data_IF_978361846842
#
_entry.id   IF_978361846842
#
_cell.length_a   1.000
_cell.length_b   1.000
_cell.length_c   1.000
_cell.angle_alpha   90.00
_cell.angle_beta   90.00
_cell.angle_gamma   90.00
#
_symmetry.space_group_name_H-M   'P 1'
#
loop_
_entity.id
_entity.type
_entity.pdbx_description
1 polymer ?
#
# COMPACT_ATOMS: atom_id res chain seq x y z
N UNK A 1 -10.73 5.41 -14.11
CA UNK A 1 -10.67 4.39 -15.57
C UNK A 1 -8.94 4.27 -16.07
N UNK A 2 -8.16 4.57 -16.20
CA UNK A 2 -6.94 4.75 -16.00
C UNK A 2 -6.41 2.94 -15.41
N UNK A 3 -6.42 3.05 -13.44
CA UNK A 3 -6.64 2.15 -12.96
C UNK A 3 -7.21 0.97 -13.28
N UNK A 4 -8.63 1.30 -13.52
CA UNK A 4 -8.80 0.00 -14.21
C UNK A 4 -8.76 -1.15 -15.26
N UNK A 5 -8.31 0.29 -16.44
CA UNK A 5 -6.97 -0.57 -17.73
C UNK A 5 -6.25 -1.17 -17.22
N UNK A 6 -5.57 -0.56 -16.10
CA UNK A 6 -4.28 -1.45 -15.54
C UNK A 6 -4.95 -2.61 -15.08
N UNK A 7 -5.77 -2.97 -14.78
CA UNK A 7 -6.60 -4.11 -13.71
C UNK A 7 -6.69 -5.45 -14.87
N UNK A 8 -7.42 -4.34 -16.09
CA UNK A 8 -7.63 -5.35 -17.33
C UNK A 8 -6.34 -5.83 -18.00
N UNK A 9 -5.60 -5.19 -18.23
CA UNK A 9 -4.17 -5.04 -18.87
C UNK A 9 -3.23 -6.39 -18.05
N UNK A 10 -3.27 -5.87 -16.64
CA UNK A 10 -2.55 -7.25 -15.72
C UNK A 10 -3.25 -8.78 -15.33
N UNK A 11 -4.07 -8.28 -15.22
CA UNK A 11 -5.12 -9.55 -14.53
C UNK A 11 -6.13 -10.36 -15.10
N UNK A 12 -6.75 -9.59 -16.41
CA UNK A 12 -7.25 -10.50 -16.96
C UNK A 12 -6.89 -11.07 -18.78
N UNK A 13 -5.88 -9.72 -19.37
CA UNK A 13 -4.89 -10.26 -20.64
C UNK A 13 -3.85 -10.87 -19.80
N UNK A 14 -3.02 -10.41 -19.13
CA UNK A 14 -1.58 -10.58 -19.02
C UNK A 14 -1.34 -11.84 -18.24
N UNK A 15 -1.99 -11.78 -16.97
CA UNK A 15 -1.80 -13.37 -16.41
C UNK A 15 -2.71 -14.41 -16.61
N UNK A 16 -3.95 -14.78 -17.23
CA UNK A 16 -4.27 -15.67 -18.43
C UNK A 16 -3.55 -16.04 -19.22
N UNK A 17 -2.72 -15.14 -20.17
CA UNK A 17 -1.72 -15.54 -20.95
C UNK A 17 -0.74 -16.44 -20.67
N UNK A 18 -0.06 -16.00 -19.73
CA UNK A 18 1.02 -16.39 -19.35
C UNK A 18 0.27 -17.93 -18.12
N UNK A 19 -0.84 -17.71 -17.78
CA UNK A 19 -1.45 -19.31 -17.50
C UNK A 19 -1.32 -20.07 -18.34
N UNK A 20 -2.19 -19.66 -19.67
CA UNK A 20 -2.27 -20.61 -20.84
C UNK A 20 -0.67 -21.18 -21.33
N UNK A 21 0.18 -20.37 -21.48
CA UNK A 21 1.15 -20.55 -22.14
C UNK A 21 2.65 -20.80 -20.77
N UNK A 22 2.10 -21.38 -19.42
CA UNK A 22 2.86 -21.91 -18.34
C UNK A 22 4.35 -21.08 -18.30
N UNK A 23 3.87 -19.74 -18.76
CA UNK A 23 5.22 -18.69 -18.44
C UNK A 23 5.57 -18.38 -16.99
N UNK A 24 6.89 -18.65 -16.65
CA UNK A 24 7.31 -18.84 -15.64
C UNK A 24 7.23 -19.84 -14.41
N UNK A 25 6.63 -21.45 -15.17
CA UNK A 25 6.02 -22.25 -14.76
C UNK A 25 5.16 -21.54 -13.91
N UNK A 26 4.44 -21.41 -14.25
CA UNK A 26 3.39 -20.31 -13.16
C UNK A 26 2.20 -21.69 -12.64
N UNK A 27 1.96 -22.87 -13.41
CA UNK A 27 1.20 -24.18 -12.89
C UNK A 27 1.63 -24.89 -11.83
N UNK A 28 3.10 -24.64 -11.61
CA UNK A 28 3.71 -25.41 -10.55
C UNK A 28 3.27 -25.02 -8.87
N UNK A 29 2.64 -23.85 -8.77
CA UNK A 29 2.41 -23.45 -8.07
C UNK A 29 0.91 -23.71 -7.62
N UNK A 30 0.83 -24.75 -6.24
CA UNK A 30 -0.58 -24.77 -5.86
C UNK A 30 -1.38 -23.74 -5.95
N UNK A 31 -1.46 -22.43 -5.23
CA UNK A 31 -2.25 -21.33 -5.77
C UNK A 31 -1.13 -20.15 -6.33
N UNK A 32 -1.23 -19.98 -7.79
CA UNK A 32 -0.39 -19.08 -8.44
C UNK A 32 -1.02 -17.73 -8.32
N UNK A 33 -2.47 -17.55 -7.48
CA UNK A 33 -2.53 -16.09 -7.08
C UNK A 33 -2.61 -15.52 -5.27
N UNK A 34 -0.97 -16.11 -5.05
CA UNK A 34 -0.79 -15.67 -4.15
C UNK A 34 0.50 -14.84 -3.63
N UNK A 35 0.46 -14.16 -2.39
CA UNK A 35 1.48 -13.40 -2.04
C UNK A 35 2.59 -14.17 -1.35
N UNK A 36 2.76 -15.83 -1.19
CA UNK A 36 3.61 -16.49 -0.54
C UNK A 36 4.90 -16.84 -1.32
N UNK A 37 5.80 -17.38 -0.52
CA UNK A 37 6.98 -17.23 -1.20
C UNK A 37 7.13 -18.78 -1.61
N UNK A 38 7.99 -19.73 -2.16
CA UNK A 38 7.58 -20.92 -2.68
C UNK A 38 9.62 -21.15 -2.81
N UNK A 39 9.54 -22.57 -2.43
CA UNK A 39 10.45 -23.13 -3.42
C UNK A 39 10.81 -23.54 -4.20
N UNK A 40 11.88 -23.81 -5.37
CA UNK A 40 12.06 -23.93 -6.95
C UNK A 40 11.02 -25.08 -6.70
N UNK A 41 10.76 -25.96 -6.52
CA UNK A 41 10.09 -27.35 -6.41
C UNK A 41 8.52 -27.15 -6.59
N UNK A 42 7.93 -25.80 -5.77
CA UNK A 42 6.93 -24.90 -5.68
C UNK A 42 6.20 -25.09 -4.31
N UNK A 43 6.46 -25.67 -3.50
CA UNK A 43 6.32 -25.99 -2.42
C UNK A 43 6.42 -24.65 -1.24
N UNK A 44 5.46 -24.60 0.00
CA UNK A 44 5.49 -23.29 0.14
C UNK A 44 7.11 -22.53 1.24
N UNK A 45 7.40 -21.84 1.05
CA UNK A 45 8.82 -20.99 1.64
C UNK A 45 8.68 -20.58 2.71
N UNK A 46 8.97 -20.86 4.22
CA UNK A 46 8.49 -20.30 5.00
C UNK A 46 10.15 -20.00 5.49
N UNK A 47 9.98 -18.39 5.72
CA UNK A 47 11.47 -17.93 5.64
C UNK A 47 11.70 -17.78 7.22
N UNK A 48 10.46 -17.86 8.22
CA UNK A 48 10.83 -17.95 9.70
C UNK A 48 11.93 -19.45 10.22
N UNK A 49 12.03 -20.31 9.19
CA UNK A 49 12.86 -21.15 9.52
C UNK A 49 14.02 -20.99 9.13
N UNK A 50 14.68 -19.77 8.66
CA UNK A 50 15.78 -19.58 8.34
C UNK A 50 16.33 -18.18 9.04
N UNK A 51 15.71 -18.29 10.18
CA UNK A 51 16.08 -16.58 11.08
C UNK A 51 16.29 -17.36 12.46
N UNK A 52 17.28 -16.40 12.79
CA UNK A 52 17.85 -16.62 14.30
C UNK A 52 16.76 -16.02 15.41
N UNK A 53 17.26 -16.75 16.68
CA UNK A 53 16.70 -15.94 17.69
C UNK A 53 16.26 -14.19 17.51
N UNK A 54 17.25 -13.86 16.80
CA UNK A 54 17.11 -11.87 17.07
C UNK A 54 16.29 -11.98 15.47
N UNK A 55 15.82 -12.43 14.74
CA UNK A 55 15.56 -12.77 13.47
C UNK A 55 15.88 -11.99 12.49
N UNK A 56 17.28 -12.16 12.70
CA UNK A 56 17.98 -11.85 11.93
C UNK A 56 18.27 -13.09 10.82
N UNK A 57 18.62 -13.34 9.12
CA UNK A 57 19.03 -14.28 8.53
C UNK A 57 19.76 -15.23 8.80
N UNK A 58 19.95 -16.65 9.11
CA UNK A 58 20.95 -17.37 9.32
C UNK A 58 21.16 -17.74 7.60
N UNK A 59 22.54 -17.55 7.42
CA UNK A 59 22.88 -17.49 5.81
C UNK A 59 23.54 -19.19 5.76
N UNK A 60 24.30 -19.52 6.66
CA UNK A 60 24.40 -20.70 7.12
C UNK A 60 23.26 -22.09 6.85
N UNK A 61 22.85 -21.90 7.47
CA UNK A 61 21.52 -22.36 7.27
C UNK A 61 20.46 -22.38 5.63
N UNK A 62 20.18 -20.95 5.47
CA UNK A 62 19.80 -20.76 4.34
C UNK A 62 20.71 -21.53 3.11
N UNK A 63 21.92 -21.46 3.07
CA UNK A 63 22.81 -22.05 2.12
C UNK A 63 22.76 -23.36 1.65
N UNK A 64 23.00 -24.04 3.71
CA UNK A 64 22.49 -25.23 3.47
C UNK A 64 21.36 -26.07 2.64
N UNK A 65 20.01 -25.29 3.01
CA UNK A 65 19.20 -25.81 2.05
C UNK A 65 19.06 -25.69 0.61
N UNK A 66 19.99 -24.76 0.13
CA UNK A 66 20.45 -24.99 -1.32
C UNK A 66 19.43 -24.32 -2.45
N UNK A 67 18.08 -24.41 -1.85
CA UNK A 67 17.36 -23.15 -2.67
C UNK A 67 16.86 -22.11 -2.64
N UNK A 68 16.54 -21.50 -3.86
CA UNK A 68 16.06 -20.03 -3.63
C UNK A 68 14.82 -19.60 -3.24
N UNK A 69 14.46 -18.68 -2.57
CA UNK A 69 13.02 -18.51 -2.60
C UNK A 69 12.67 -17.54 -3.88
N UNK A 70 11.40 -18.35 -4.12
CA UNK A 70 10.61 -17.75 -5.65
C UNK A 70 9.36 -17.63 -5.54
N UNK A 71 8.85 -16.19 -6.06
CA UNK A 71 7.68 -15.96 -5.66
C UNK A 71 6.71 -16.48 -6.86
N UNK A 72 5.41 -15.88 -6.64
CA UNK A 72 4.55 -16.62 -7.85
C UNK A 72 4.56 -15.48 -9.18
N UNK A 73 4.54 -15.59 -10.48
CA UNK A 73 4.42 -14.82 -11.27
C UNK A 73 3.69 -13.52 -11.17
N UNK A 74 2.28 -13.88 -10.73
CA UNK A 74 1.34 -12.70 -9.89
C UNK A 74 2.24 -11.60 -8.79
N UNK A 75 2.80 -12.37 -8.32
CA UNK A 75 3.59 -11.66 -6.99
C UNK A 75 4.51 -10.48 -7.45
N UNK A 76 5.29 -11.68 -8.09
CA UNK A 76 6.59 -10.75 -9.04
C UNK A 76 6.02 -9.85 -9.74
N UNK A 77 5.08 -9.79 -10.98
CA UNK A 77 4.93 -9.02 -11.76
C UNK A 77 3.91 -7.43 -10.85
N UNK A 78 3.50 -7.51 -9.71
CA UNK A 78 3.13 -6.45 -8.94
C UNK A 78 4.27 -5.62 -8.52
N UNK A 79 5.03 -5.95 -8.04
CA UNK A 79 6.65 -5.00 -7.76
C UNK A 79 7.34 -4.56 -9.01
N UNK A 80 7.56 -5.15 -10.24
CA UNK A 80 7.60 -5.01 -10.94
C UNK A 80 6.30 -3.91 -11.33
N UNK A 81 5.40 -3.75 -11.52
CA UNK A 81 4.36 -2.74 -11.71
C UNK A 81 4.46 -1.15 -10.61
N UNK A 82 4.96 -1.71 -9.63
CA UNK A 82 5.75 -0.66 -8.26
C UNK A 82 6.60 0.26 -8.69
N UNK A 83 7.51 -0.68 -9.73
CA UNK A 83 9.04 -0.21 -9.72
C UNK A 83 8.58 1.37 -11.10
N UNK A 84 7.28 1.11 -12.24
CA UNK A 84 7.25 1.51 -12.67
C UNK A 84 6.39 2.51 -12.58
N UNK A 85 5.54 2.10 -11.51
CA UNK A 85 4.29 3.03 -11.35
C UNK A 85 5.41 4.79 -10.49
N UNK A 86 6.40 4.05 -9.72
CA UNK A 86 7.28 5.13 -8.94
C UNK A 86 7.66 6.02 -9.76
N UNK A 87 9.01 5.15 -10.62
CA UNK A 87 9.87 5.85 -12.17
C UNK A 87 8.55 6.38 -13.06
N UNK A 88 7.79 6.22 -13.31
CA UNK A 88 6.87 7.10 -13.82
C UNK A 88 5.66 8.21 -13.30
N UNK A 89 6.20 8.09 -11.75
CA UNK A 89 5.65 9.12 -10.94
C UNK A 89 6.42 10.58 -11.11
N UNK A 90 7.64 10.45 -10.51
CA UNK A 90 8.16 11.07 -10.66
C UNK A 90 8.92 11.40 -12.19
N UNK A 91 8.94 10.86 -12.94
CA UNK A 91 9.34 11.23 -14.56
C UNK A 91 8.10 12.31 -15.18
N UNK A 92 6.53 11.91 -15.16
CA UNK A 92 5.37 12.37 -15.68
C UNK A 92 5.35 13.32 -14.40
N UNK A 93 5.65 13.77 -13.98
CA UNK A 93 6.02 15.23 -12.66
C UNK A 93 6.61 16.23 -13.39
N UNK A 94 7.81 16.26 -13.46
CA UNK A 94 9.10 16.20 -14.20
C UNK A 94 8.43 17.21 -15.65
N UNK A 95 8.29 16.24 -16.17
CA UNK A 95 7.88 16.23 -17.87
C UNK A 95 6.63 17.27 -18.00
N UNK A 96 5.66 16.96 -17.33
CA UNK A 96 4.35 17.69 -17.33
C UNK A 96 3.75 18.76 -16.03
N UNK A 97 4.43 18.81 -15.39
CA UNK A 97 4.29 19.78 -13.91
C UNK A 97 5.54 20.36 -13.33
N UNK A 98 6.93 20.34 -14.16
CA UNK A 98 7.83 20.53 -13.46
C UNK A 98 7.99 22.12 -13.48
N UNK A 99 7.51 22.68 -14.23
CA UNK A 99 7.49 24.24 -14.79
C UNK A 99 6.54 24.86 -14.09
N UNK A 100 5.58 24.03 -14.06
CA UNK A 100 4.26 24.40 -13.08
C UNK A 100 4.85 24.94 -11.43
N UNK A 101 5.00 23.58 -11.13
CA UNK A 101 6.12 23.74 -9.69
C UNK A 101 7.41 24.40 -9.70
N UNK A 102 7.87 24.77 -10.59
CA UNK A 102 9.31 25.70 -10.19
C UNK A 102 8.48 26.97 -9.94
N UNK A 103 7.81 27.72 -10.86
CA UNK A 103 7.02 28.37 -11.24
C UNK A 103 6.37 29.09 -9.54
N UNK A 104 5.58 28.03 -9.28
CA UNK A 104 4.94 28.29 -7.93
C UNK A 104 5.74 28.10 -6.92
N UNK A 105 6.83 27.59 -6.51
CA UNK A 105 8.08 27.57 -5.62
C UNK A 105 8.66 28.81 -5.79
N UNK A 106 9.31 29.06 -7.03
CA UNK A 106 9.60 30.73 -7.07
C UNK A 106 9.03 32.03 -6.81
N UNK A 107 7.44 32.00 -7.02
CA UNK A 107 6.17 32.55 -6.43
C UNK A 107 6.38 32.48 -5.07
N UNK A 108 6.47 31.34 -4.27
CA UNK A 108 6.31 31.33 -2.67
C UNK A 108 7.44 31.92 -2.30
N UNK A 109 8.93 31.70 -2.97
CA UNK A 109 9.80 32.21 -1.94
C UNK A 109 10.63 33.46 -2.43
N UNK A 110 9.97 33.97 -3.85
CA UNK A 110 10.16 35.39 -3.90
C UNK A 110 9.07 37.10 -4.13
N UNK A 111 7.65 36.62 -3.57
CA UNK A 111 6.65 37.82 -3.45
C UNK A 111 5.80 37.76 -5.02
N UNK A 112 4.43 38.46 -4.14
CA UNK A 112 3.33 39.17 -4.73
C UNK A 112 2.02 39.12 -5.38
N UNK A 113 1.82 37.41 -6.00
CA UNK A 113 0.79 36.50 -6.38
C UNK A 113 -0.02 36.27 -5.67
N UNK A 114 -0.11 36.93 -4.71
CA UNK A 114 -1.72 36.29 -3.23
C UNK A 114 -2.83 35.69 -3.95
N UNK A 115 -3.00 34.92 -4.25
CA UNK A 115 -4.45 34.20 -4.39
C UNK A 115 -5.30 34.82 -2.91
N UNK A 116 -6.72 35.82 -3.63
CA UNK A 116 -7.28 35.86 -2.76
C UNK A 116 -7.64 35.28 -1.56
N UNK A 117 -7.40 33.55 -1.21
CA UNK A 117 -7.54 32.76 -0.24
C UNK A 117 -5.95 33.51 0.67
N UNK A 118 -5.06 33.75 0.26
CA UNK A 118 -3.43 33.81 0.99
C UNK A 118 -3.47 35.45 1.29
N UNK A 119 -4.31 36.22 0.61
CA UNK A 119 -4.68 37.67 0.86
C UNK A 119 -5.80 37.98 2.43
N UNK A 120 -6.56 37.32 2.35
CA UNK A 120 -7.89 36.85 3.48
C UNK A 120 -6.63 36.43 5.02
N UNK A 121 -5.86 35.61 4.50
CA UNK A 121 -5.16 34.93 5.96
C UNK A 121 -3.81 36.07 6.62
N UNK A 122 -3.67 36.72 5.23
CA UNK A 122 -2.74 37.73 6.76
C UNK A 122 -3.11 38.70 7.56
N UNK A 123 -4.20 38.48 7.72
CA UNK A 123 -5.02 38.92 9.07
C UNK A 123 -4.37 38.19 10.20
N UNK A 124 -4.07 36.65 9.91
CA UNK A 124 -3.82 35.59 11.13
C UNK A 124 -2.15 35.52 11.07
N UNK A 125 -1.43 35.27 12.22
CA UNK A 125 -0.09 35.63 12.42
C UNK A 125 0.13 34.12 11.71
N UNK A 126 1.35 33.82 10.97
CA UNK A 126 1.88 32.66 10.44
C UNK A 126 2.58 31.75 11.44
N UNK A 127 2.91 30.72 11.68
CA UNK A 127 3.06 29.54 12.14
C UNK A 127 5.17 30.10 12.02
N UNK A 128 6.02 30.25 12.90
CA UNK A 128 6.95 30.41 12.78
C UNK A 128 7.78 28.76 12.47
N UNK A 129 8.49 29.23 11.60
CA UNK A 129 9.03 27.52 10.62
C UNK A 129 10.00 27.18 11.74
N UNK A 130 10.29 27.86 12.97
CA UNK A 130 11.36 27.45 13.97
C UNK A 130 10.32 26.67 14.52
N UNK A 131 9.23 26.24 14.63
CA UNK A 131 8.21 25.64 15.46
C UNK A 131 8.42 24.20 14.74
N UNK A 132 7.86 24.37 13.68
CA UNK A 132 8.39 22.79 12.83
C UNK A 132 9.68 22.50 12.50
N UNK A 133 10.70 23.49 12.55
CA UNK A 133 12.24 23.01 12.43
C UNK A 133 12.33 22.27 13.91
N UNK A 134 12.15 22.58 14.92
CA UNK A 134 12.20 22.38 16.52
C UNK A 134 11.66 21.27 16.76
N UNK A 135 9.87 20.63 16.44
CA UNK A 135 9.68 19.59 16.27
C UNK A 135 10.23 18.49 15.73
N UNK A 136 10.49 18.88 14.79
CA UNK A 136 11.53 18.22 13.98
C UNK A 136 12.36 17.52 14.06
N UNK A 137 13.33 18.13 14.77
CA UNK A 137 14.26 18.07 15.46
C UNK A 137 14.28 16.94 16.61
N UNK A 138 12.98 17.49 17.51
CA UNK A 138 12.67 16.77 18.90
C UNK A 138 12.00 15.01 18.30
N UNK A 139 11.53 15.48 17.04
CA UNK A 139 11.03 13.67 16.69
C UNK A 139 11.58 12.75 16.26
N UNK A 140 12.70 13.03 15.44
CA UNK A 140 13.76 12.51 14.85
C UNK A 140 14.58 12.27 15.71
N UNK A 141 15.01 13.31 17.12
CA UNK A 141 16.08 12.62 17.65
C UNK A 141 15.43 11.37 19.15
N UNK A 142 14.11 11.34 19.31
CA UNK A 142 13.24 10.52 20.03
C UNK A 142 13.48 9.07 18.63
N UNK A 143 13.47 9.18 17.52
CA UNK A 143 12.95 8.07 16.42
C UNK A 143 14.50 7.18 16.57
N UNK A 144 15.74 8.83 16.71
CA UNK A 144 16.92 7.75 16.43
C UNK A 144 16.77 7.21 18.20
N UNK A 145 16.52 7.44 18.95
CA UNK A 145 16.60 7.05 20.57
C UNK A 145 15.86 5.58 20.62
N UNK A 146 14.69 5.61 19.79
CA UNK A 146 13.65 4.14 20.23
C UNK A 146 14.54 3.34 19.17
N UNK A 147 15.49 3.46 18.35
CA UNK A 147 15.75 2.59 17.52
C UNK A 147 17.03 2.36 18.02
N UNK A 148 17.86 3.19 18.68
CA UNK A 148 19.13 2.70 19.23
C UNK A 148 18.94 1.93 20.87
N UNK A 149 18.00 2.40 21.12
CA UNK A 149 17.58 1.36 23.20
C UNK A 149 16.93 -0.21 22.96
N UNK A 150 15.83 0.42 21.72
CA UNK A 150 15.13 -1.55 21.84
C UNK A 150 15.79 -2.17 20.59
N UNK A 151 16.87 -1.68 20.44
CA UNK A 151 17.94 -2.59 19.31
C UNK A 151 17.09 -3.03 18.03
N UNK A 152 16.13 -1.83 17.52
CA UNK A 152 15.61 -2.49 15.98
C UNK A 152 16.36 -2.75 14.69
N UNK A 153 17.17 -3.30 15.23
CA UNK A 153 18.43 -3.84 14.08
C UNK A 153 19.13 -2.57 13.08
N UNK A 154 18.49 -1.41 13.28
CA UNK A 154 18.46 0.00 12.59
C UNK A 154 19.32 1.16 12.89
N UNK A 155 20.40 1.38 12.79
CA UNK A 155 21.25 2.35 13.61
C UNK A 155 20.61 3.70 12.98
N UNK A 156 20.90 4.84 14.05
CA UNK A 156 20.41 6.04 14.06
C UNK A 156 20.60 6.94 12.64
N UNK A 157 21.64 6.42 12.10
CA UNK A 157 21.94 7.26 10.60
C UNK A 157 20.88 6.56 9.31
N UNK A 158 20.51 5.35 9.51
CA UNK A 158 19.52 4.38 8.86
C UNK A 158 18.21 5.37 8.92
N UNK A 159 17.75 5.61 9.78
CA UNK A 159 16.53 6.79 10.18
C UNK A 159 16.46 7.77 9.53
N UNK A 160 17.73 8.72 9.17
CA UNK A 160 18.20 10.12 8.70
C UNK A 160 17.92 8.93 7.04
N UNK A 161 18.90 8.26 6.94
CA UNK A 161 18.48 8.02 4.92
C UNK A 161 17.06 7.63 5.29
N UNK A 162 16.29 6.76 5.33
CA UNK A 162 14.69 6.67 5.70
C UNK A 162 14.30 7.66 5.39
N UNK A 163 14.31 9.28 6.38
CA UNK A 163 13.51 10.49 6.53
C UNK A 163 14.24 11.33 5.06
N UNK A 164 15.05 10.71 4.79
CA UNK A 164 15.65 12.10 3.32
C UNK A 164 15.45 11.32 2.25
N UNK A 165 15.48 9.97 2.29
CA UNK A 165 14.13 9.11 0.96
C UNK A 165 13.08 9.86 0.77
N UNK A 166 12.24 9.60 2.15
CA UNK A 166 10.98 10.22 2.26
C UNK A 166 10.84 11.34 1.51
N UNK A 167 11.23 12.40 2.14
CA UNK A 167 11.27 13.84 1.75
C UNK A 167 11.65 14.06 0.66
N UNK A 168 12.35 13.61 -0.04
CA UNK A 168 12.72 13.74 -1.68
C UNK A 168 11.58 13.21 -2.66
N UNK A 169 10.77 11.57 -2.02
CA UNK A 169 9.69 11.57 -2.73
C UNK A 169 8.26 11.94 -2.38
N UNK A 170 8.65 12.59 -1.49
CA UNK A 170 7.26 13.20 -0.82
C UNK A 170 6.44 14.53 -2.31
N UNK A 171 7.39 15.44 -2.63
CA UNK A 171 7.34 16.29 -3.40
C UNK A 171 6.37 15.62 -4.98
N UNK A 172 6.92 14.72 -6.16
CA UNK A 172 6.67 14.10 -6.85
C UNK A 172 5.02 13.72 -6.48
N UNK A 173 5.23 12.45 -5.82
CA UNK A 173 4.22 11.97 -4.97
C UNK A 173 2.46 12.95 -4.41
N UNK A 174 2.89 13.63 -3.51
CA UNK A 174 1.89 14.38 -3.15
C UNK A 174 1.47 15.29 -4.46
N UNK A 175 2.33 15.74 -5.55
CA UNK A 175 2.02 16.66 -6.02
C UNK A 175 1.18 15.44 -7.42
N UNK A 176 1.37 14.60 -7.35
CA UNK A 176 0.45 13.34 -8.46
C UNK A 176 -0.85 12.90 -7.63
N UNK A 177 -0.59 13.31 -6.48
CA UNK A 177 -2.32 13.21 -5.45
C UNK A 177 -2.97 14.17 -5.88
N UNK A 178 -2.34 15.42 -5.95
CA UNK A 178 -2.97 16.45 -5.98
C UNK A 178 -3.98 16.70 -7.18
N UNK A 179 -3.23 16.12 -7.98
CA UNK A 179 -3.60 16.47 -9.28
C UNK A 179 -4.89 15.21 -9.88
N UNK A 180 -4.26 14.01 -9.79
CA UNK A 180 -4.75 13.36 -10.22
C UNK A 180 -6.39 12.24 -9.24
N UNK A 181 -5.74 12.85 -7.77
CA UNK A 181 -6.71 11.93 -6.71
C UNK A 181 -5.75 10.57 -6.10
N UNK A 182 -4.53 10.16 -6.78
CA UNK A 182 -4.14 9.26 -6.64
C UNK A 182 -2.54 9.48 -6.81
N UNK A 183 -1.28 9.16 -5.56
CA UNK A 183 -0.25 8.96 -5.51
C UNK A 183 -0.03 7.13 -5.44
N UNK A 184 1.28 6.91 -5.69
CA UNK A 184 2.10 5.81 -5.53
C UNK A 184 2.37 5.61 -3.93
N UNK A 185 2.13 4.58 -3.63
CA UNK A 185 2.91 4.41 -2.12
C UNK A 185 4.60 4.08 -2.02
N UNK A 186 4.95 4.47 -0.73
CA UNK A 186 6.78 4.52 -1.10
C UNK A 186 7.10 3.05 -0.30
N UNK A 187 5.89 1.79 -0.27
CA UNK A 187 6.51 0.56 0.35
C UNK A 187 7.52 0.24 0.08
N UNK A 188 7.05 -0.11 -1.29
CA UNK A 188 8.26 -1.13 -1.93
C UNK A 188 9.61 -0.54 -1.81
N UNK A 189 9.87 1.06 -2.73
CA UNK A 189 11.07 1.68 -2.73
C UNK A 189 11.59 1.13 -1.61
N UNK A 190 11.13 2.02 -0.12
CA UNK A 190 11.87 2.13 1.05
C UNK A 190 12.31 0.81 1.64
N UNK A 191 11.46 -0.40 1.68
CA UNK A 191 12.18 -1.66 2.14
C UNK A 191 13.12 -2.12 0.82
N UNK A 192 13.26 -1.88 -0.23
CA UNK A 192 14.19 -2.16 -1.22
C UNK A 192 15.19 -1.41 -0.88
N UNK A 193 15.36 -0.27 -0.53
CA UNK A 193 16.49 0.64 -0.25
C UNK A 193 17.31 0.21 0.68
N UNK A 194 16.14 -0.29 1.92
CA UNK A 194 17.14 -0.53 2.80
C UNK A 194 17.40 -2.00 3.35
N UNK A 195 16.69 -3.11 2.20
CA UNK A 195 16.86 -4.47 2.11
C UNK A 195 18.68 -4.38 1.71
N UNK A 196 19.06 -3.64 0.50
CA UNK A 196 20.28 -3.24 0.47
C UNK A 196 21.40 -2.72 1.18
N UNK A 197 20.85 -1.93 1.88
CA UNK A 197 21.78 -1.41 3.12
C UNK A 197 21.89 -2.01 4.26
N UNK A 198 21.08 -2.91 4.74
CA UNK A 198 20.71 -3.83 5.53
C UNK A 198 20.43 -5.13 5.24
N UNK A 199 21.34 -6.19 4.46
CA UNK A 199 20.62 -7.09 4.43
C UNK A 199 20.72 -8.10 5.14
N UNK A 200 19.88 -9.11 5.86
CA UNK A 200 19.08 -9.95 6.11
C UNK A 200 18.71 -9.56 7.73
N UNK A 201 18.29 -8.01 7.93
CA UNK A 201 17.68 -7.37 9.17
C UNK A 201 15.79 -6.92 8.68
N UNK A 202 15.24 -8.12 8.77
CA UNK A 202 13.91 -7.74 8.90
C UNK A 202 13.03 -6.78 9.37
N UNK A 203 13.50 -6.89 10.48
CA UNK A 203 13.03 -5.65 11.67
C UNK A 203 13.67 -4.46 10.92
N UNK A 204 14.75 -3.75 11.10
CA UNK A 204 15.68 -2.89 10.58
C UNK A 204 14.96 -2.07 9.10
N UNK A 205 14.03 -3.29 8.43
CA UNK A 205 13.22 -2.65 7.10
C UNK A 205 11.80 -2.62 7.26
N UNK A 206 11.56 -3.26 8.21
CA UNK A 206 10.07 -2.57 9.08
C UNK A 206 10.44 -1.08 9.33
N UNK A 207 11.26 -1.01 10.17
CA UNK A 207 11.48 0.53 10.92
C UNK A 207 11.91 1.71 9.72
N UNK A 208 12.57 0.90 8.73
CA UNK A 208 12.69 1.95 8.01
C UNK A 208 11.96 1.92 6.65
N UNK A 209 11.29 1.88 7.02
CA UNK A 209 9.71 1.17 6.07
C UNK A 209 9.00 2.38 6.40
N UNK A 210 8.62 2.27 7.80
CA UNK A 210 7.73 3.02 8.69
C UNK A 210 8.39 4.66 9.05
N UNK A 211 9.45 4.90 8.92
CA UNK A 211 10.00 6.46 8.95
C UNK A 211 9.64 6.79 7.32
N UNK A 212 10.19 6.23 6.02
CA UNK A 212 10.46 6.82 4.76
C UNK A 212 8.57 7.12 4.49
N UNK A 213 7.64 5.98 4.48
CA UNK A 213 6.81 5.69 4.04
C UNK A 213 5.57 7.00 4.99
N UNK A 214 5.80 6.14 6.16
CA UNK A 214 4.50 6.73 6.81
C UNK A 214 4.74 8.44 7.38
N UNK A 215 5.90 9.07 7.40
CA UNK A 215 6.22 10.29 7.34
C UNK A 215 5.57 11.12 6.30
N UNK A 216 5.57 10.27 4.70
CA UNK A 216 5.39 11.03 3.67
C UNK A 216 3.49 11.13 3.61
N UNK A 217 3.04 9.94 3.93
CA UNK A 217 1.76 9.85 4.06
C UNK A 217 1.03 10.95 5.55
N UNK A 218 1.49 10.96 6.37
CA UNK A 218 1.47 12.08 7.34
C UNK A 218 1.50 13.50 6.86
N UNK A 219 2.33 13.56 5.98
CA UNK A 219 2.65 14.63 5.25
C UNK A 219 1.60 15.15 4.33
N UNK A 220 1.33 14.28 3.65
CA UNK A 220 -0.37 14.41 3.06
C UNK A 220 -1.23 14.86 3.25
N UNK A 221 -1.60 14.30 4.40
CA UNK A 221 -2.89 14.43 5.24
C UNK A 221 -2.44 15.81 5.63
N UNK A 222 -1.63 16.75 5.85
CA UNK A 222 -1.10 17.57 6.82
C UNK A 222 -1.69 18.79 5.60
N UNK A 223 -0.80 18.30 4.69
CA UNK A 223 -0.88 19.19 3.41
C UNK A 223 -2.93 19.84 2.75
N UNK A 224 -3.32 18.64 2.94
CA UNK A 224 -4.93 18.75 2.85
C UNK A 224 -5.57 19.62 3.75
N UNK A 225 -5.54 19.45 4.81
CA UNK A 225 -5.55 20.20 6.09
C UNK A 225 -5.08 21.44 6.28
N UNK A 226 -4.05 21.58 5.73
CA UNK A 226 -3.60 22.85 5.54
C UNK A 226 -4.50 23.79 4.33
N UNK A 227 -4.71 22.98 3.34
CA UNK A 227 -5.14 23.74 2.39
C UNK A 227 -6.71 23.88 2.51
N UNK A 228 -7.39 22.84 3.12
CA UNK A 228 -8.92 23.08 3.71
C UNK A 228 -8.56 24.23 5.05
N UNK A 229 -8.21 24.18 6.50
CA UNK A 229 -7.91 25.74 6.73
C UNK A 229 -7.66 26.77 5.96
N UNK A 230 -6.74 27.22 4.71
CA UNK A 230 -6.58 28.07 4.25
C UNK A 230 -7.98 28.51 3.23
N UNK A 231 -9.16 27.95 3.10
CA UNK A 231 -10.23 28.12 2.53
C UNK A 231 -11.38 28.02 3.06
N UNK A 232 -11.19 27.65 4.55
CA UNK A 232 -11.98 27.88 5.85
C UNK A 232 -11.12 28.97 6.75
N UNK A 233 -10.40 29.51 6.48
CA UNK A 233 -10.29 30.83 7.32
C UNK A 233 -10.22 30.48 8.20
N UNK A 234 -9.66 29.48 9.15
CA UNK A 234 -9.29 28.98 10.40
C UNK A 234 -7.60 29.61 10.59
N UNK A 235 -7.54 30.07 11.77
CA UNK A 235 -6.25 30.80 11.52
C UNK A 235 -4.91 29.40 12.01
N UNK A 236 -3.86 29.82 11.17
CA UNK A 236 -2.60 28.51 10.98
C UNK A 236 -2.08 27.94 12.34
N UNK A 237 -1.50 29.48 13.59
CA UNK A 237 -1.52 28.52 14.75
C UNK A 237 -2.37 27.64 15.30
N UNK A 238 -3.80 28.12 15.22
CA UNK A 238 -5.25 26.95 16.15
C UNK A 238 -5.12 25.78 15.14
N UNK A 239 -4.74 25.85 13.85
CA UNK A 239 -4.77 24.59 12.99
C UNK A 239 -3.76 23.60 13.57
N UNK A 240 -2.51 24.20 13.56
CA UNK A 240 -0.97 23.63 14.13
C UNK A 240 -1.50 22.91 15.40
N UNK A 241 -1.96 23.56 16.84
CA UNK A 241 -2.22 23.24 17.75
C UNK A 241 -3.16 22.39 17.79
N UNK A 242 -4.02 22.21 17.18
CA UNK A 242 -5.52 21.26 17.15
C UNK A 242 -4.95 20.16 16.51
N UNK A 243 -4.18 19.77 15.39
CA UNK A 243 -3.32 18.50 14.84
C UNK A 243 -2.35 18.33 15.96
N UNK A 244 -1.98 19.03 16.72
CA UNK A 244 -0.59 18.74 17.43
C UNK A 244 -1.30 17.32 18.12
N UNK A 245 -2.11 17.99 19.00
CA UNK A 245 -2.78 17.72 19.74
C UNK A 245 -4.10 16.59 19.62
N UNK A 246 -4.44 16.07 18.03
CA UNK A 246 -5.42 14.74 17.58
C UNK A 246 -4.28 13.98 17.34
N UNK A 247 -2.80 14.32 16.97
CA UNK A 247 -2.01 13.41 16.36
C UNK A 247 -1.56 12.79 17.98
N UNK A 248 -1.40 13.40 18.82
CA UNK A 248 -1.05 12.95 19.73
C UNK A 248 -2.37 12.05 21.09
N UNK A 249 -3.36 12.66 20.78
CA UNK A 249 -4.12 11.74 21.46
C UNK A 249 -4.87 10.22 20.14
N UNK A 250 -4.91 10.54 18.97
CA UNK A 250 -4.79 9.78 18.10
C UNK A 250 -3.52 8.39 18.53
N UNK A 251 -2.73 9.04 18.33
CA UNK A 251 -1.15 7.66 18.35
C UNK A 251 -1.39 7.07 19.90
N UNK A 252 -1.58 7.75 20.94
CA UNK A 252 -2.05 6.95 22.04
C UNK A 252 -3.26 6.39 22.11
N UNK A 253 -3.99 6.25 21.90
CA UNK A 253 -5.71 5.72 21.21
C UNK A 253 -5.07 4.33 20.20
N UNK A 254 -4.60 4.84 19.39
CA UNK A 254 -4.28 3.61 18.64
C UNK A 254 -3.42 2.63 19.02
N UNK A 255 -2.26 3.24 19.58
CA UNK A 255 -1.38 2.21 20.19
C UNK A 255 -1.92 1.32 21.40
N UNK A 256 -2.71 1.90 22.75
CA UNK A 256 -3.72 1.18 23.62
C UNK A 256 -4.47 0.46 22.96
N UNK A 257 -5.20 0.87 21.76
CA UNK A 257 -6.34 -0.27 20.94
C UNK A 257 -5.60 -1.40 20.78
N UNK A 258 -4.32 -1.17 19.81
CA UNK A 258 -3.95 -1.79 19.46
C UNK A 258 -3.35 -3.34 19.80
N UNK A 259 -2.42 -2.85 21.14
CA UNK A 259 -2.24 -3.72 22.74
C UNK A 259 -3.43 -4.44 22.81
N UNK A 260 -4.34 -4.04 23.45
CA UNK A 260 -5.65 -4.48 23.64
C UNK A 260 -6.43 -5.39 23.03
N UNK A 261 -6.38 -5.22 21.97
CA UNK A 261 -6.85 -6.19 21.00
C UNK A 261 -5.61 -7.45 20.75
N UNK A 262 -4.63 -7.63 20.93
CA UNK A 262 -3.45 -8.27 20.53
C UNK A 262 -3.15 -8.95 22.13
N UNK A 263 -3.69 -8.51 22.76
CA UNK A 263 -3.56 -9.26 23.99
C UNK A 263 -5.18 -10.11 24.53
N UNK A 264 -6.01 -9.28 23.98
CA UNK A 264 -7.29 -10.73 24.36
C UNK A 264 -7.69 -11.40 23.27
N UNK A 265 -7.50 -11.17 22.04
CA UNK A 265 -7.10 -12.06 20.85
C UNK A 265 -6.15 -13.04 20.50
N UNK A 266 -5.23 -12.95 20.92
CA UNK A 266 -4.13 -13.17 20.55
C UNK A 266 -4.03 -15.02 20.26
N UNK A 267 -4.53 -15.37 20.96
CA UNK A 267 -4.93 -17.39 20.88
C UNK A 267 -5.71 -17.30 19.46
N UNK A 268 -6.76 -16.13 18.68
CA UNK A 268 -7.15 -16.66 17.77
C UNK A 268 -6.44 -15.91 16.73
N UNK A 269 -6.16 -14.63 16.87
CA UNK A 269 -4.76 -14.06 16.03
C UNK A 269 -3.74 -15.39 15.59
N UNK A 270 -3.59 -16.12 16.30
CA UNK A 270 -2.57 -17.05 16.05
C UNK A 270 -2.77 -18.12 15.69
N UNK A 271 -4.03 -18.70 15.92
CA UNK A 271 -4.75 -19.76 15.36
C UNK A 271 -4.62 -20.31 13.90
N UNK A 272 -4.11 -21.26 13.58
CA UNK A 272 -4.46 -21.67 11.84
C UNK A 272 -5.99 -21.72 11.34
N UNK A 273 -6.80 -21.80 12.39
CA UNK A 273 -8.29 -22.33 12.03
C UNK A 273 -8.68 -20.96 11.79
N UNK A 274 -8.57 -19.11 12.67
CA UNK A 274 -8.35 -18.21 12.60
C UNK A 274 -9.70 -18.04 13.32
N UNK A 275 -10.50 -17.21 13.23
CA UNK A 275 -11.65 -17.13 13.97
C UNK A 275 -12.85 -17.36 13.39
N UNK A 276 -13.57 -17.72 14.00
CA UNK A 276 -14.87 -18.73 13.33
C UNK A 276 -15.89 -17.70 13.13
N UNK A 277 -15.31 -16.38 14.30
CA UNK A 277 -16.60 -15.55 13.27
C UNK A 277 -16.07 -14.48 12.30
N UNK A 278 -14.70 -14.46 11.80
CA UNK A 278 -14.27 -13.87 10.80
C UNK A 278 -14.13 -12.55 11.17
N UNK A 279 -14.22 -11.99 12.60
CA UNK A 279 -14.20 -10.78 13.19
C UNK A 279 -12.84 -10.54 12.82
N UNK A 280 -12.29 -10.94 14.09
CA UNK A 280 -10.46 -10.66 14.05
C UNK A 280 -9.05 -11.69 12.80
N UNK A 281 -9.01 -10.48 12.04
CA UNK A 281 -7.90 -10.88 10.92
C UNK A 281 -6.48 -10.66 11.17
N UNK A 282 -5.76 -11.46 11.42
CA UNK A 282 -4.21 -11.25 11.87
C UNK A 282 -3.31 -10.58 9.73
N UNK A 283 -4.43 -10.20 8.95
CA UNK A 283 -3.95 -9.69 7.82
C UNK A 283 -3.17 -8.66 7.29
N UNK A 284 -3.44 -7.79 7.92
CA UNK A 284 -2.54 -6.31 7.45
C UNK A 284 -1.26 -6.71 8.37
N UNK A 285 -1.26 -7.10 9.51
CA UNK A 285 0.77 -8.19 10.05
C UNK A 285 0.80 -9.03 9.15
N UNK A 286 0.14 -10.01 9.24
CA UNK A 286 0.94 -11.07 8.28
C UNK A 286 1.80 -10.54 6.67
N UNK A 287 0.58 -9.49 6.05
CA UNK A 287 1.29 -8.42 4.52
C UNK A 287 2.47 -7.93 5.22
N UNK A 288 2.25 -7.14 6.10
CA UNK A 288 3.46 -6.30 6.58
C UNK A 288 4.71 -7.08 6.89
N UNK A 289 4.76 -8.32 7.75
CA UNK A 289 5.36 -9.39 8.49
C UNK A 289 6.11 -9.84 6.66
N UNK A 290 4.89 -10.32 6.04
CA UNK A 290 5.81 -10.82 4.55
C UNK A 290 6.58 -9.92 3.67
N UNK A 291 5.99 -9.18 3.80
CA UNK A 291 6.96 -7.91 2.63
C UNK A 291 8.53 -7.70 3.67
N UNK A 292 8.54 -7.85 4.45
CA UNK A 292 9.68 -7.56 5.55
C UNK A 292 10.98 -8.95 5.22
N UNK A 293 10.50 -10.36 5.08
CA UNK A 293 10.87 -11.23 5.17
C UNK A 293 11.31 -11.14 3.40
N UNK A 294 10.78 -10.72 2.33
CA UNK A 294 11.30 -10.60 1.05
C UNK A 294 12.60 -9.84 1.06
N UNK A 295 12.12 -8.48 1.28
CA UNK A 295 13.21 -7.66 1.41
C UNK A 295 14.06 -6.90 2.58
N UNK A 296 13.46 -7.69 3.76
CA UNK A 296 15.00 -7.97 4.93
C UNK A 296 15.56 -8.31 4.99
N UNK A 297 14.47 -9.66 4.89
CA UNK A 297 15.49 -11.04 5.46
C UNK A 297 16.49 -11.94 4.52
N UNK A 298 15.48 -12.18 3.14
CA UNK A 298 16.35 -12.53 2.37
C UNK A 298 17.14 -11.09 1.33
N UNK A 299 16.44 -10.17 1.60
CA UNK A 299 17.25 -9.06 0.89
C UNK A 299 17.03 -8.83 -0.89
N UNK A 300 17.03 -7.70 -1.19
CA UNK A 300 17.21 -7.29 -2.81
C UNK A 300 18.45 -8.15 -3.54
N UNK A 301 19.73 -8.41 -2.80
CA UNK A 301 20.41 -8.80 -3.31
C UNK A 301 20.39 -10.49 -3.82
N UNK A 302 19.60 -11.14 -3.48
CA UNK A 302 18.95 -12.67 -3.29
C UNK A 302 18.44 -12.97 -4.12
N UNK A 303 17.41 -11.63 -4.32
CA UNK A 303 16.16 -11.97 -4.97
C UNK A 303 16.51 -11.62 -6.38
N UNK A 304 16.82 -10.52 -6.34
CA UNK A 304 16.79 -9.14 -7.80
C UNK A 304 18.35 -8.60 -8.18
N UNK A 305 19.36 -9.46 -7.59
CA UNK A 305 20.36 -8.96 -8.05
C UNK A 305 21.20 -9.94 -9.21
N UNK A 306 22.37 -9.95 -9.40
CA UNK A 306 23.06 -11.26 -10.47
C UNK A 306 22.46 -12.47 -9.96
N UNK A 307 22.81 -12.80 -8.70
CA UNK A 307 22.48 -14.01 -8.22
C UNK A 307 20.74 -14.59 -7.72
N UNK A 308 19.82 -13.42 -8.36
CA UNK A 308 18.21 -13.91 -8.02
C UNK A 308 17.71 -13.73 -9.63
N UNK A 309 16.67 -14.79 -9.41
CA UNK A 309 15.86 -14.76 -10.82
C UNK A 309 15.38 -13.47 -10.79
N UNK A 310 14.82 -12.30 -10.37
CA UNK A 310 14.49 -11.38 -10.67
C UNK A 310 15.09 -10.20 -11.10
N UNK A 311 15.77 -10.18 -11.86
CA UNK A 311 17.02 -9.07 -11.64
C UNK A 311 16.50 -8.58 -13.14
N UNK A 312 15.55 -8.94 -13.63
CA UNK A 312 14.67 -8.27 -14.86
C UNK A 312 13.66 -7.05 -14.61
N UNK A 313 13.17 -7.10 -13.48
CA UNK A 313 12.25 -6.43 -12.39
C UNK A 313 13.33 -4.83 -12.63
N UNK A 314 13.78 -4.54 -12.71
CA UNK A 314 14.94 -3.27 -12.82
C UNK A 314 14.64 -2.50 -13.81
N UNK A 315 13.84 -3.43 -15.26
CA UNK A 315 13.58 -2.56 -16.31
C UNK A 315 12.18 -2.11 -16.00
N UNK A 316 11.71 -2.60 -15.32
CA UNK A 316 10.48 -1.89 -14.27
C UNK A 316 10.58 -0.32 -13.95
N UNK A 317 11.96 0.30 -13.65
CA UNK A 317 12.13 1.63 -13.56
C UNK A 317 12.57 2.18 -14.42
N UNK A 318 13.37 1.48 -15.41
CA UNK A 318 13.83 2.23 -16.89
C UNK A 318 12.14 2.46 -17.55
N UNK A 319 11.54 1.43 -17.71
CA UNK A 319 10.13 1.64 -18.17
C UNK A 319 9.18 2.76 -17.70
N UNK A 320 9.25 2.98 -16.66
CA UNK A 320 8.25 3.88 -15.64
C UNK A 320 8.89 5.34 -15.97
N UNK A 321 10.48 5.35 -16.00
CA UNK A 321 11.25 6.79 -16.22
C UNK A 321 11.22 6.95 -17.66
N UNK A 322 11.25 6.07 -18.94
CA UNK A 322 11.19 6.44 -20.23
C UNK A 322 9.69 6.94 -20.56
N UNK A 323 8.66 6.02 -20.44
CA UNK A 323 7.28 6.31 -21.50
C UNK A 323 6.65 7.74 -20.82
N UNK A 324 7.02 8.32 -19.51
CA UNK A 324 5.87 9.66 -19.83
C UNK A 324 7.31 10.81 -20.42
N UNK A 325 8.55 10.11 -20.24
CA UNK A 325 9.18 11.09 -21.77
C UNK A 325 8.30 11.29 -23.22
N UNK A 326 8.58 9.87 -23.40
CA UNK A 326 7.94 9.79 -25.02
C UNK A 326 6.65 10.10 -25.00
N UNK A 327 5.93 10.14 -23.93
CA UNK A 327 4.67 11.16 -23.98
C UNK A 327 4.63 12.58 -24.16
N UNK A 328 5.71 13.32 -23.29
CA UNK A 328 5.72 14.05 -23.45
C UNK A 328 6.49 14.52 -24.51
N UNK A 329 7.52 14.54 -25.25
CA UNK A 329 7.55 14.05 -26.52
C UNK A 329 6.58 14.30 -27.73
N UNK A 330 5.98 13.63 -27.50
CA UNK A 330 4.21 13.31 -28.27
C UNK A 330 3.99 14.48 -28.21
N UNK A 331 3.80 15.19 -26.97
CA UNK A 331 2.27 16.04 -27.06
C UNK A 331 3.24 17.29 -27.29
N UNK A 332 4.49 17.30 -27.53
CA UNK A 332 4.81 18.71 -28.72
C UNK A 332 4.49 18.45 -29.52
N UNK A 333 4.47 17.41 -30.25
CA UNK A 333 4.53 16.77 -31.63
C UNK A 333 2.83 17.01 -31.99
N UNK A 334 2.20 16.65 -31.04
CA UNK A 334 0.41 16.82 -31.12
C UNK A 334 0.25 17.25 -30.27
N UNK A 335 -0.02 18.38 -30.07
CA UNK A 335 -0.59 19.20 -29.30
C UNK A 335 -2.92 19.01 -29.02
N UNK A 336 -2.98 18.33 -29.91
CA UNK A 336 -4.62 18.21 -30.08
C UNK A 336 -4.71 16.83 -29.23
N UNK A 337 -4.00 16.03 -28.80
CA UNK A 337 -3.83 15.10 -27.84
C UNK A 337 -4.18 15.88 -26.60
N UNK A 338 -4.72 15.38 -25.40
CA UNK A 338 -4.15 15.37 -24.37
C UNK A 338 -3.39 14.17 -23.48
N UNK A 339 -2.57 14.09 -24.04
CA UNK A 339 -1.28 13.15 -23.30
C UNK A 339 -0.91 13.16 -21.96
N UNK A 340 -1.13 14.16 -21.08
CA UNK A 340 -1.45 14.63 -19.96
C UNK A 340 -2.02 13.68 -18.76
N UNK A 341 -3.51 13.29 -19.80
CA UNK A 341 -4.39 12.41 -18.95
C UNK A 341 -3.66 10.94 -18.91
N UNK A 342 -2.72 10.31 -19.73
CA UNK A 342 -2.40 9.08 -19.86
C UNK A 342 -1.07 8.64 -18.70
N UNK A 343 -1.54 8.58 -17.73
CA UNK A 343 -0.97 8.70 -16.79
C UNK A 343 -0.59 7.03 -16.49
N UNK A 344 0.48 6.95 -16.74
CA UNK A 344 1.22 5.62 -16.74
C UNK A 344 1.32 5.48 -15.14
N UNK A 345 1.54 5.72 -13.97
CA UNK A 345 1.74 5.81 -12.63
C UNK A 345 0.41 4.99 -12.46
N UNK A 346 -0.45 5.95 -12.89
CA UNK A 346 -2.06 5.29 -12.09
C UNK A 346 -2.30 3.60 -12.93
N UNK A 347 -1.62 3.62 -14.40
CA UNK A 347 -1.88 2.30 -15.14
C UNK A 347 -1.13 1.42 -14.74
N UNK A 348 -0.21 1.05 -14.29
CA UNK A 348 0.89 0.53 -13.55
C UNK A 348 0.69 0.22 -12.22
N UNK A 349 0.24 1.13 -11.61
CA UNK A 349 -0.31 0.83 -9.94
C UNK A 349 -1.98 -0.04 -10.22
N UNK A 350 -2.51 0.36 -11.25
CA UNK A 350 -3.94 -0.59 -11.68
C UNK A 350 -3.49 -2.04 -11.85
N UNK A 351 -2.34 -2.06 -12.73
CA UNK A 351 -1.83 -3.54 -13.21
C UNK A 351 -1.43 -3.98 -11.58
N UNK A 352 -0.71 -3.47 -10.77
CA UNK A 352 -0.14 -4.18 -9.40
C UNK A 352 -1.28 -4.40 -8.42
N UNK A 353 -2.54 -3.82 -8.86
CA UNK A 353 -3.84 -3.74 -7.59
C UNK A 353 -3.97 -4.94 -7.80
N UNK A 354 -3.56 -5.91 -6.81
CA UNK A 354 -3.86 -7.44 -6.43
C UNK A 354 -5.16 -6.84 -5.76
N UNK A 355 -6.29 -7.93 -6.31
CA UNK A 355 -7.55 -8.11 -5.70
C UNK A 355 -7.11 -8.70 -4.27
N UNK A 356 -7.10 -7.93 -3.24
CA UNK A 356 -7.18 -8.10 -2.10
C UNK A 356 -8.28 -8.82 -1.68
N UNK A 357 -9.19 -9.71 -1.86
CA UNK A 357 -9.85 -10.28 -1.24
C UNK A 357 -11.34 -10.42 -2.04
N UNK A 358 -12.33 -10.02 -2.20
CA UNK A 358 -13.69 -10.57 -3.24
C UNK A 358 -13.31 -9.92 -4.35
N UNK A 359 -13.58 -10.44 -5.35
CA UNK A 359 -13.61 -9.53 -6.85
C UNK A 359 -14.44 -8.63 -7.37
N UNK A 360 -15.70 -9.10 -6.15
CA UNK A 360 -17.03 -7.80 -6.46
C UNK A 360 -16.67 -6.65 -6.78
N UNK A 361 -15.24 -6.04 -5.50
CA UNK A 361 -15.33 -4.72 -5.34
C UNK A 361 -15.13 -3.94 -6.94
N UNK A 362 -13.98 -4.90 -7.44
CA UNK A 362 -13.62 -3.96 -8.74
C UNK A 362 -14.48 -3.55 -9.52
N UNK A 363 -15.27 -4.94 -9.80
CA UNK A 363 -16.29 -5.22 -11.24
C UNK A 363 -17.35 -3.99 -10.52
N UNK A 364 -18.07 -3.70 -9.24
CA UNK A 364 -18.83 -3.14 -8.82
C UNK A 364 -18.30 -1.92 -8.75
N UNK A 365 -17.22 -1.32 -8.35
CA UNK A 365 -16.57 0.12 -8.79
C UNK A 365 -16.40 0.49 -10.22
N UNK A 366 -16.19 -0.68 -11.03
CA UNK A 366 -16.33 0.23 -12.16
C UNK A 366 -17.92 0.44 -12.98
N UNK A 367 -18.65 -0.48 -12.47
CA UNK A 367 -19.98 -0.27 -12.93
C UNK A 367 -20.61 1.23 -12.12
N UNK A 368 -20.29 1.24 -11.36
CA UNK A 368 -20.82 2.88 -10.63
C UNK A 368 -19.62 3.76 -10.64
N UNK A 369 -18.70 3.78 -11.04
CA UNK A 369 -17.62 4.77 -11.73
C UNK A 369 -18.13 4.86 -13.32
N UNK A 370 -18.71 4.41 -14.64
CA UNK A 370 -19.05 4.04 -15.38
C UNK A 370 -20.53 5.08 -15.21
N UNK A 371 -21.38 4.96 -14.73
CA UNK A 371 -22.71 5.37 -14.19
C UNK A 371 -22.49 6.83 -13.65
N UNK A 372 -21.83 6.79 -12.60
CA UNK A 372 -21.71 8.38 -12.33
C UNK A 372 -20.89 9.42 -13.22
N UNK A 373 -19.26 8.74 -13.71
CA UNK A 373 -18.54 9.47 -14.21
C UNK A 373 -18.67 9.51 -16.19
N UNK A 374 -19.50 8.45 -16.94
CA UNK A 374 -19.91 8.20 -17.83
C UNK A 374 -21.24 9.16 -18.10
N UNK A 375 -22.69 8.50 -17.37
CA UNK A 375 -24.06 8.66 -17.68
C UNK A 375 -24.48 9.79 -17.07
N UNK A 376 -24.09 10.20 -15.30
CA UNK A 376 -24.68 10.73 -14.88
C UNK A 376 -23.81 12.27 -15.43
N UNK A 377 -22.75 12.28 -15.45
CA UNK A 377 -21.74 13.90 -15.91
C UNK A 377 -22.05 13.91 -17.23
N UNK A 378 -22.57 13.18 -18.28
CA UNK A 378 -22.80 13.47 -19.52
C UNK A 378 -24.29 13.83 -19.70
N UNK A 379 -25.55 13.12 -19.29
CA UNK A 379 -26.67 13.29 -19.45
C UNK A 379 -27.20 14.13 -18.65
N UNK A 380 -27.03 14.30 -17.11
CA UNK A 380 -27.63 15.25 -15.88
C UNK A 380 -26.60 15.76 -15.46
N UNK A 381 -25.49 16.64 -15.64
CA UNK A 381 -24.61 17.40 -14.99
C UNK A 381 -24.85 18.52 -14.07
N UNK A 382 -26.06 18.98 -14.40
CA UNK A 382 -26.71 19.85 -13.20
C UNK A 382 -26.76 19.19 -11.67
N UNK A 383 -27.44 17.56 -12.20
CA UNK A 383 -27.63 17.04 -10.59
C UNK A 383 -26.14 16.13 -10.07
N UNK A 384 -25.18 16.06 -10.98
CA UNK A 384 -24.05 15.90 -10.76
C UNK A 384 -22.95 16.71 -9.98
N UNK A 385 -22.98 17.92 -10.78
CA UNK A 385 -22.59 19.34 -10.01
C UNK A 385 -23.29 19.33 -8.13
N UNK A 386 -24.10 19.17 -8.40
CA UNK A 386 -24.59 19.67 -7.07
C UNK A 386 -24.67 18.70 -5.87
N UNK A 387 -24.73 17.15 -6.39
CA UNK A 387 -25.38 16.36 -5.55
C UNK A 387 -23.80 15.27 -4.83
N UNK A 388 -23.16 14.73 -6.23
CA UNK A 388 -22.07 13.77 -6.32
C UNK A 388 -20.93 13.71 -4.90
N UNK A 389 -20.56 15.24 -4.70
CA UNK A 389 -19.85 14.95 -3.68
C UNK A 389 -20.12 14.49 -2.17
N UNK A 390 -21.64 15.29 -1.84
CA UNK A 390 -22.67 15.24 -0.94
C UNK A 390 -23.04 13.81 -0.92
N UNK A 391 -23.42 13.14 -2.19
CA UNK A 391 -23.47 11.85 -1.84
C UNK A 391 -22.31 10.63 -1.81
N UNK A 392 -20.98 11.47 -2.34
CA UNK A 392 -19.89 10.23 -1.82
C UNK A 392 -19.92 10.41 -0.04
N UNK A 393 -19.82 11.16 -0.06
CA UNK A 393 -19.97 11.74 1.68
C UNK A 393 -20.51 10.65 2.74
N UNK A 394 -21.96 10.73 1.71
CA UNK A 394 -23.08 10.01 2.49
C UNK A 394 -22.94 8.45 2.48
N UNK A 395 -22.70 8.27 1.20
CA UNK A 395 -22.14 6.33 0.60
C UNK A 395 -20.93 5.78 2.07
N UNK A 396 -19.65 6.87 2.46
CA UNK A 396 -18.84 6.47 2.83
C UNK A 396 -19.10 6.06 4.37
N UNK A 397 -19.77 7.53 4.73
CA UNK A 397 -20.57 7.55 6.17
C UNK A 397 -21.25 6.27 6.71
N UNK A 398 -22.32 6.06 5.32
CA UNK A 398 -23.34 4.77 5.77
C UNK A 398 -22.76 4.06 5.38
N UNK A 399 -21.45 3.54 4.66
CA UNK A 399 -20.72 2.43 4.60
C UNK A 399 -20.00 1.86 5.99
N UNK A 400 -19.14 3.26 6.58
CA UNK A 400 -19.04 2.77 8.03
C UNK A 400 -19.93 2.87 8.96
N UNK A 401 -21.34 2.64 9.27
CA UNK A 401 -22.43 2.77 10.12
C UNK A 401 -23.02 1.33 10.21
N UNK A 402 -23.19 1.16 8.22
CA UNK A 402 -23.44 -0.82 8.56
C UNK A 402 -22.46 -1.22 8.54
N UNK A 403 -21.21 -0.87 8.91
CA UNK A 403 -20.07 -1.68 8.99
C UNK A 403 -19.90 -1.88 10.70
N UNK A 404 -20.38 -0.92 11.36
CA UNK A 404 -20.51 -0.75 12.52
C UNK A 404 -21.49 -1.70 13.53
N UNK A 405 -22.57 -1.43 12.46
CA UNK A 405 -23.99 -2.50 12.85
C UNK A 405 -23.90 -3.46 12.20
N UNK A 406 -23.64 -4.17 11.31
CA UNK A 406 -23.18 -5.44 11.11
C UNK A 406 -22.20 -6.11 12.20
N UNK A 407 -20.96 -5.04 12.44
CA UNK A 407 -19.85 -5.90 13.44
C UNK A 407 -21.14 -6.08 15.16
N UNK A 408 -21.40 -5.56 15.43
CA UNK A 408 -22.34 -4.90 16.61
C UNK A 408 -23.42 -5.92 16.76
N UNK A 409 -24.02 -6.09 15.89
CA UNK A 409 -25.25 -7.07 15.94
C UNK A 409 -25.26 -8.52 15.01
N UNK A 410 -24.63 -8.32 14.01
CA UNK A 410 -24.33 -9.89 13.03
C UNK A 410 -23.15 -10.71 13.34
N UNK A 411 -22.08 -9.64 13.78
CA UNK A 411 -20.75 -10.68 13.64
C UNK A 411 -20.45 -10.96 15.36
N UNK A 412 -21.53 -10.85 16.47
CA UNK A 412 -20.99 -11.23 17.43
C UNK A 412 -20.16 -9.74 18.50
N UNK A 413 -19.97 -8.69 17.82
CA UNK A 413 -19.16 -7.56 18.28
C UNK A 413 -19.52 -7.46 19.78
N UNK A 414 -20.85 -7.93 20.51
CA UNK A 414 -21.64 -7.34 21.74
C UNK A 414 -21.65 -8.48 22.74
N UNK A 415 -22.05 -9.83 22.02
CA UNK A 415 -22.14 -11.35 22.29
C UNK A 415 -22.44 -12.01 21.10
N UNK A 416 -21.22 -13.64 21.67
CA UNK A 416 -21.17 -14.10 20.81
C UNK A 416 -23.10 -14.97 20.06
N UNK A 417 -23.77 -14.52 21.18
CA UNK A 417 -25.32 -15.02 20.78
C UNK A 417 -26.01 -14.51 19.81
N UNK A 418 -24.93 -13.37 19.29
CA UNK A 418 -25.53 -12.36 17.95
C UNK A 418 -24.84 -12.89 16.66
N UNK A 419 -24.18 -13.96 16.68
CA UNK A 419 -23.34 -14.19 15.53
C UNK A 419 -24.59 -15.30 15.01
N UNK A 420 -24.20 -14.38 13.24
CA UNK A 420 -25.52 -14.74 12.36
C UNK A 420 -25.01 -15.79 11.38
N UNK A 421 -24.71 -16.94 11.17
CA UNK A 421 -23.88 -17.13 10.12
C UNK A 421 -24.86 -17.38 8.67
N UNK A 422 -24.28 -16.61 7.88
CA UNK A 422 -24.88 -15.63 6.34
C UNK A 422 -24.96 -17.03 5.58
N UNK A 423 -26.03 -17.27 4.51
CA UNK A 423 -26.08 -18.78 3.64
C UNK A 423 -25.21 -18.17 2.70
N UNK A 424 -24.54 -19.29 2.60
CA UNK A 424 -23.43 -19.58 1.01
C UNK A 424 -24.38 -19.85 -0.39
N UNK A 425 -24.34 -19.34 -1.10
CA UNK A 425 -24.39 -19.61 -2.25
C UNK A 425 -22.91 -19.38 -3.21
N UNK A 426 -23.39 -19.91 -4.51
CA UNK A 426 -22.38 -20.13 -5.68
C UNK A 426 -21.05 -18.28 -6.10
N UNK A 427 -21.82 -18.01 -5.37
CA UNK A 427 -21.36 -16.22 -5.52
C UNK A 427 -20.57 -15.82 -4.03
N UNK A 428 -21.25 -16.25 -2.96
CA UNK A 428 -20.71 -16.39 -1.75
C UNK A 428 -20.52 -17.35 -0.69
N UNK A 429 -19.46 -17.66 -0.88
CA UNK A 429 -18.74 -18.78 -0.07
C UNK A 429 -18.19 -18.41 1.13
N UNK A 430 -18.75 -19.34 2.64
CA UNK A 430 -18.23 -18.82 3.65
C UNK A 430 -16.66 -19.23 3.59
N UNK A 431 -16.11 -18.25 4.02
CA UNK A 431 -14.64 -18.97 3.69
C UNK A 431 -14.05 -20.03 4.90
N UNK A 432 -14.76 -20.50 5.90
CA UNK A 432 -14.61 -21.41 6.62
C UNK A 432 -15.50 -22.73 6.73
N UNK A 433 -15.87 -23.69 5.86
CA UNK A 433 -16.76 -24.70 5.99
C UNK A 433 -15.53 -25.83 5.74
N UNK A 434 -15.45 -26.38 6.94
CA UNK A 434 -14.87 -27.45 7.40
C UNK A 434 -15.26 -28.50 6.51
N UNK A 435 -15.81 -28.75 5.61
CA UNK A 435 -15.90 -29.87 4.51
C UNK A 435 -15.31 -29.28 3.29
N UNK A 436 -14.65 -28.26 3.19
CA UNK A 436 -14.60 -27.47 2.33
C UNK A 436 -13.54 -28.77 1.32
N UNK A 437 -13.98 -29.70 0.53
CA UNK A 437 -12.94 -30.35 -0.49
C UNK A 437 -12.23 -29.54 -1.57
N UNK A 438 -11.20 -29.31 -1.36
CA UNK A 438 -10.26 -28.62 -2.34
C UNK A 438 -10.26 -29.19 -3.87
N UNK A 439 -10.77 -30.66 -4.07
CA UNK A 439 -11.22 -30.69 -5.60
C UNK A 439 -12.06 -30.14 -6.09
N UNK A 440 -12.94 -28.86 -6.11
CA UNK A 440 -13.62 -28.23 -6.52
C UNK A 440 -12.69 -27.21 -7.55
N UNK A 441 -12.38 -27.06 -8.68
CA UNK A 441 -11.92 -26.54 -9.85
C UNK A 441 -12.70 -24.88 -9.69
N UNK A 442 -12.89 -24.56 -8.57
CA UNK A 442 -13.14 -23.42 -8.17
C UNK A 442 -11.86 -22.54 -7.27
N UNK A 443 -11.09 -23.93 -6.40
CA UNK A 443 -10.08 -23.14 -5.40
C UNK A 443 -8.43 -23.59 -6.04
N UNK A 444 -8.06 -23.81 -7.52
CA UNK A 444 -7.01 -23.04 -7.80
C UNK A 444 -6.95 -21.91 -8.22
N UNK A 445 -7.78 -21.50 -9.17
CA UNK A 445 -8.01 -19.78 -9.08
C UNK A 445 -8.66 -18.64 -8.24
N UNK A 446 -8.62 -19.64 -6.64
CA UNK A 446 -9.10 -18.71 -6.13
C UNK A 446 -8.18 -18.04 -5.39
N UNK A 447 -8.61 -16.24 -5.11
CA UNK A 447 -7.12 -15.89 -4.05
C UNK A 447 -7.07 -16.59 -2.56
N UNK A 448 -5.81 -16.87 -2.70
CA UNK A 448 -5.22 -17.62 -1.32
C UNK A 448 -5.21 -15.95 -0.38
N UNK A 449 -6.17 -15.97 0.74
CA UNK A 449 -6.53 -14.73 1.00
C UNK A 449 -5.63 -14.44 2.70
N UNK A 450 -5.00 -16.08 2.94
CA UNK A 450 -4.34 -15.34 4.29
C UNK A 450 -2.94 -17.11 4.40
N UNK A 451 -2.88 -17.61 3.27
CA UNK A 451 -1.92 -18.71 3.70
C UNK A 451 -3.27 -19.42 4.86
N UNK A 452 -4.41 -19.63 4.46
CA UNK A 452 -4.86 -20.27 5.35
C UNK A 452 -5.45 -21.63 4.71
N UNK A 453 -4.93 -21.83 3.61
CA UNK A 453 -5.03 -23.32 3.36
C UNK A 453 -3.81 -23.94 3.38
N UNK A 454 -2.99 -23.57 4.71
CA UNK A 454 -1.67 -24.34 5.03
C UNK A 454 -2.41 -25.91 5.53
N UNK A 455 -3.25 -26.97 4.72
CA UNK A 455 -3.02 -28.17 5.37
C UNK A 455 -1.56 -28.88 5.70
N UNK A 456 -1.73 -29.17 7.15
CA UNK A 456 -0.40 -29.10 8.01
C UNK A 456 -0.51 -30.53 7.93
N UNK A 457 -0.04 -31.03 6.45
CA UNK A 457 0.47 -32.85 6.60
C UNK A 457 1.40 -32.95 7.83
N UNK A 458 0.89 -33.51 8.36
CA UNK A 458 2.21 -34.06 9.61
C UNK A 458 2.34 -33.73 10.72
N UNK A 459 1.87 -33.76 11.74
CA UNK A 459 2.07 -34.28 13.38
C UNK A 459 0.87 -34.67 14.10
N UNK A 460 0.94 -35.92 14.06
CA UNK A 460 0.18 -36.59 15.23
C UNK A 460 0.02 -36.75 16.35
N UNK A 461 -0.62 -36.56 17.00
CA UNK A 461 -0.51 -36.62 18.92
C UNK A 461 -1.00 -38.23 19.30
N UNK A 462 -1.84 -38.80 18.22
CA UNK A 462 -1.69 -40.05 18.69
C UNK A 462 -2.23 -41.21 17.27
N UNK A 463 -1.20 -41.14 16.50
CA UNK A 463 -0.85 -42.18 15.60
C UNK A 463 0.16 -42.25 14.67
#
# INVERSE_FOLDING_TARGET
MCSYGGVILGYWIILPIMWVKNTWEIKKYVYPLTPSLFFTNGTTFHVQQFLKADYSLDEELYQAAGDTATMTPMYALGFLYSFIALSACVTHIICFHGADIMKSWKMAVGSKEEDIHQKLMKVYPEIPQLWYAGFYVVMLSLSMMVCEVYGLQLPWWGVIVACALGWVLTLPICAMTAITGYGPGLNVITEFVCGYIFPGKPIANMAFKCYGYMAMAQCMILLQDLKLGLYMKIPPRSMFVAQFWGTIIGSIFNYVTMITIIDSEREILTSPQGDPAGLWTGRNPKIFWGSAQIFGALGPQRMFSSDGYYGWMYWGFLIGAVIPVILWALSKKWPSVAWEKFNVTIIASGMGAFPNGYISGITGSVIVALIWQFWLYRYHKNWWSKYTFILSAALDTGAAFTGLFLFIFFSGGVSEKLIVTPPSWWANYIAFDPNYNATANGGFMAIDRCGTTGLWESGNPYQ
#
